data_IF_523656367896
#
_entry.id   IF_523656367896
#
_cell.length_a   1.000
_cell.length_b   1.000
_cell.length_c   1.000
_cell.angle_alpha   90.00
_cell.angle_beta   90.00
_cell.angle_gamma   90.00
#
_symmetry.space_group_name_H-M   'P 1'
#
loop_
_entity.id
_entity.type
_entity.pdbx_description
1 polymer ?
#
# COMPACT_ATOMS: atom_id res chain seq x y z
N UNK A 1 -9.23 -20.15 -0.59
CA UNK A 1 -10.29 -20.21 -1.89
C UNK A 1 -9.49 -19.03 -2.42
N UNK A 2 -8.58 -19.17 -3.51
CA UNK A 2 -8.23 -17.91 -4.00
C UNK A 2 -9.10 -16.83 -4.55
N UNK A 3 -9.46 -15.77 -4.18
CA UNK A 3 -10.66 -14.88 -4.16
C UNK A 3 -10.12 -13.88 -5.13
N UNK A 4 -10.35 -13.94 -5.86
CA UNK A 4 -9.88 -12.57 -7.70
C UNK A 4 -10.63 -10.95 -6.94
N UNK A 5 -9.30 -10.46 -6.61
CA UNK A 5 -9.61 -8.65 -6.87
C UNK A 5 -9.74 -8.10 -8.02
N UNK A 6 -10.02 -7.40 -8.44
CA UNK A 6 -9.65 -6.03 -9.05
C UNK A 6 -8.15 -5.12 -8.66
N UNK A 7 -7.43 -4.92 -9.52
CA UNK A 7 -6.45 -3.96 -9.29
C UNK A 7 -7.02 -2.46 -8.01
N UNK A 8 -8.03 -2.21 -8.44
CA UNK A 8 -8.70 -1.10 -7.58
C UNK A 8 -9.67 -1.73 -6.25
N UNK A 9 -10.05 -2.51 -6.37
CA UNK A 9 -10.35 -3.35 -4.99
C UNK A 9 -9.07 -3.95 -4.30
N UNK A 10 -7.75 -4.25 -4.52
CA UNK A 10 -6.80 -4.52 -3.94
C UNK A 10 -6.25 -3.13 -3.46
N UNK A 11 -5.96 -1.94 -4.10
CA UNK A 11 -5.79 -0.73 -3.86
C UNK A 11 -6.30 -0.60 -2.37
N UNK A 12 -7.83 -0.52 -2.52
CA UNK A 12 -8.91 -0.23 -1.61
C UNK A 12 -8.06 -0.75 -0.28
N UNK A 13 -8.32 -2.26 -0.21
CA UNK A 13 -7.83 -3.44 0.86
C UNK A 13 -6.48 -2.75 1.37
N UNK A 14 -5.76 -2.56 0.16
CA UNK A 14 -4.11 -1.90 1.12
C UNK A 14 -4.37 -0.77 1.67
N UNK A 15 -5.48 0.25 1.00
CA UNK A 15 -5.47 1.32 2.04
C UNK A 15 -5.89 1.37 3.64
N UNK A 16 -7.05 0.38 3.28
CA UNK A 16 -7.94 -0.16 4.59
C UNK A 16 -6.85 -1.04 5.64
N UNK A 17 -5.81 -1.40 5.36
CA UNK A 17 -5.08 -2.01 5.78
C UNK A 17 -3.85 -1.38 6.81
N UNK A 18 -3.45 -0.40 6.06
CA UNK A 18 -2.71 0.85 6.21
C UNK A 18 -3.76 2.21 7.06
N UNK A 19 -4.99 1.85 7.25
CA UNK A 19 -5.99 2.78 8.20
C UNK A 19 -5.62 1.83 9.18
N UNK A 20 -5.86 0.75 9.75
CA UNK A 20 -5.78 -0.13 10.69
C UNK A 20 -4.94 -0.16 11.40
N UNK A 21 -3.21 -0.09 10.69
CA UNK A 21 -2.29 0.38 11.53
C UNK A 21 -2.20 1.88 11.68
N UNK A 22 -2.59 2.54 11.08
CA UNK A 22 -2.13 3.55 11.51
C UNK A 22 -3.09 4.07 13.03
N UNK A 23 -4.57 3.74 12.80
CA UNK A 23 -5.44 3.85 13.90
C UNK A 23 -4.57 2.75 15.19
N UNK A 24 -4.18 1.76 15.26
CA UNK A 24 -3.54 0.83 16.32
C UNK A 24 -2.23 1.44 17.64
N UNK A 25 -1.87 2.10 15.73
CA UNK A 25 0.23 2.44 16.22
C UNK A 25 0.78 3.99 16.49
N UNK A 26 -0.23 4.41 15.77
CA UNK A 26 -0.29 5.80 15.61
C UNK A 26 0.78 6.91 15.07
N UNK A 27 1.39 5.72 14.11
CA UNK A 27 2.71 6.31 13.13
C UNK A 27 2.43 7.24 12.77
N UNK A 28 2.98 8.68 12.49
CA UNK A 28 2.75 9.97 12.02
C UNK A 28 3.18 9.58 10.60
N UNK A 29 3.86 8.86 10.15
CA UNK A 29 4.42 8.75 8.37
C UNK A 29 3.54 7.47 7.70
N UNK A 30 2.78 7.05 8.21
CA UNK A 30 1.73 6.36 8.11
C UNK A 30 0.15 7.62 7.50
N UNK A 31 0.02 8.32 8.62
CA UNK A 31 -0.92 9.39 8.21
C UNK A 31 -0.78 10.05 7.35
N UNK A 32 0.66 10.67 6.96
CA UNK A 32 1.28 11.16 5.51
C UNK A 32 0.69 10.40 4.22
N UNK A 33 1.25 9.03 4.39
CA UNK A 33 1.27 8.29 3.39
C UNK A 33 -0.67 7.76 2.74
N UNK A 34 -1.27 8.47 3.72
CA UNK A 34 -2.83 7.40 3.84
C UNK A 34 -3.63 9.00 3.27
N UNK A 35 -3.08 10.43 3.74
CA UNK A 35 -3.70 11.28 2.98
C UNK A 35 -3.52 11.42 1.76
N UNK A 36 -2.32 11.37 0.84
CA UNK A 36 -1.70 10.77 -0.67
C UNK A 36 -2.69 9.69 -1.00
N UNK A 37 -2.51 9.05 0.05
CA UNK A 37 -3.31 7.94 -1.23
C UNK A 37 -5.19 7.62 -0.95
N UNK A 38 -5.90 8.99 -0.25
CA UNK A 38 -7.08 8.94 0.19
C UNK A 38 -7.49 9.12 -1.53
N UNK A 39 -8.92 9.27 -1.83
CA UNK A 39 -9.51 9.35 -3.12
C UNK A 39 -10.18 10.72 -2.93
N UNK A 40 -10.23 11.02 -3.61
CA UNK A 40 -10.71 12.81 -4.32
C UNK A 40 -12.28 12.42 -4.54
N UNK A 41 -13.04 13.39 -4.60
CA UNK A 41 -14.22 12.91 -5.23
C UNK A 41 -14.85 12.19 -5.88
N UNK A 42 -13.90 12.51 -7.27
CA UNK A 42 -13.93 11.58 -8.77
C UNK A 42 -13.09 10.52 -8.69
N UNK A 43 -12.84 9.75 -7.84
CA UNK A 43 -12.47 8.45 -6.64
C UNK A 43 -10.78 7.90 -7.91
N UNK A 44 -10.16 9.05 -8.21
CA UNK A 44 -8.74 9.58 -8.09
C UNK A 44 -7.67 9.63 -7.04
N UNK A 45 -6.70 9.34 -6.32
CA UNK A 45 -5.92 9.29 -4.87
C UNK A 45 -5.48 10.98 -5.44
N UNK A 46 -5.59 11.36 -4.23
CA UNK A 46 -4.87 13.20 -4.01
C UNK A 46 -3.56 13.17 -4.32
N UNK A 47 -2.56 12.16 -4.40
CA UNK A 47 -1.09 12.15 -5.16
C UNK A 47 -1.71 11.63 -6.27
N UNK A 48 -1.44 12.32 -7.40
CA UNK A 48 -2.04 11.59 -8.82
C UNK A 48 -0.59 10.54 -9.02
N UNK A 49 0.85 10.57 -8.46
CA UNK A 49 1.41 9.59 -8.68
C UNK A 49 1.01 8.31 -7.87
N UNK A 50 0.92 8.48 -6.67
CA UNK A 50 0.17 7.08 -6.22
C UNK A 50 -0.34 6.17 -6.80
N UNK A 51 -1.07 6.68 -8.01
CA UNK A 51 -1.94 5.49 -8.83
C UNK A 51 -0.64 4.92 -9.59
N UNK A 52 -0.02 5.79 -10.46
CA UNK A 52 0.85 5.02 -11.39
C UNK A 52 1.67 4.06 -10.47
N UNK A 53 2.18 4.44 -8.92
CA UNK A 53 2.90 3.69 -8.21
C UNK A 53 2.70 2.34 -7.77
N UNK A 54 1.49 2.59 -7.11
CA UNK A 54 0.32 1.26 -7.33
C UNK A 54 0.41 0.48 -8.77
N UNK A 55 0.40 0.49 -9.27
CA UNK A 55 0.12 -0.34 -10.64
C UNK A 55 1.75 -0.99 -11.07
N UNK A 56 2.76 0.15 -11.16
CA UNK A 56 4.27 -0.64 -10.83
C UNK A 56 4.70 -1.83 -9.96
N UNK A 57 3.62 -1.45 -8.85
CA UNK A 57 3.56 -2.72 -7.25
C UNK A 57 2.90 -3.80 -7.66
N UNK A 58 1.45 -2.99 -8.75
CA UNK A 58 0.65 -4.79 -8.75
C UNK A 58 1.26 -5.42 -10.35
N UNK A 59 2.34 -4.98 -11.11
CA UNK A 59 2.49 -5.65 -11.76
C UNK A 59 3.79 -6.50 -11.66
N UNK A 60 4.70 -5.38 -10.23
CA UNK A 60 5.74 -6.81 -9.57
C UNK A 60 5.26 -7.63 -9.20
N UNK A 61 4.18 -7.17 -8.33
CA UNK A 61 3.52 -8.64 -7.46
C UNK A 61 3.20 -9.91 -8.46
N UNK A 62 2.68 -9.57 -9.75
CA UNK A 62 2.22 -10.65 -10.33
C UNK A 62 3.08 -11.36 -11.14
N UNK A 63 4.02 -10.77 -11.42
CA UNK A 63 5.34 -11.26 -12.09
C UNK A 63 6.36 -12.16 -11.07
N UNK A 64 5.72 -12.19 -9.74
CA UNK A 64 6.89 -13.08 -8.34
C UNK A 64 8.09 -11.98 -7.97
N UNK A 65 8.05 -10.62 -8.64
CA UNK A 65 9.26 -10.10 -8.09
C UNK A 65 8.90 -9.13 -7.11
N UNK A 66 8.46 -9.22 -5.86
CA UNK A 66 8.26 -8.63 -4.53
C UNK A 66 9.14 -9.78 -3.69
N UNK A 67 10.19 -9.74 -2.93
CA UNK A 67 10.80 -10.21 -1.90
C UNK A 67 9.86 -9.81 -0.24
N UNK A 68 9.33 -11.27 0.23
CA UNK A 68 8.72 -10.92 1.37
C UNK A 68 9.64 -11.33 2.50
N UNK A 69 10.74 -11.62 1.90
CA UNK A 69 11.77 -12.36 3.34
C UNK A 69 11.76 -10.90 3.91
N UNK A 70 11.69 -11.18 5.01
CA UNK A 70 12.20 -9.94 6.33
C UNK A 70 13.86 -10.39 6.46
N UNK A 71 14.65 -9.24 6.01
CA UNK A 71 15.90 -8.83 6.31
C UNK A 71 16.50 -7.90 6.68
N UNK A 72 16.32 -7.90 8.02
CA UNK A 72 17.10 -7.12 9.46
C UNK A 72 18.49 -7.42 9.37
N UNK A 73 19.09 -6.26 8.63
CA UNK A 73 20.72 -6.44 9.65
C UNK A 73 20.66 -6.59 10.98
N UNK A 74 21.19 -7.50 11.85
CA UNK A 74 21.38 -7.33 12.90
C UNK A 74 22.74 -6.88 13.18
N UNK A 75 22.95 -5.28 13.00
CA UNK A 75 24.44 -4.91 13.64
C UNK A 75 24.51 -5.12 15.32
N UNK A 76 24.93 -6.40 15.60
CA UNK A 76 25.56 -6.21 16.74
C UNK A 76 26.27 -5.36 17.16
N UNK A 77 26.18 -4.41 18.47
CA UNK A 77 27.76 -3.81 19.16
C UNK A 77 28.44 -4.53 19.19
#
# INVERSE_FOLDING_TARGET
MDEQISVRQAYTAMYAFLEELYSKYEFDQIGSVLGGLSLLADGSPADQAAWSDWLRAVERAKGNQVDMGLHIRQTSK
#
